data_IF_960267055618
#
_entry.id   IF_960267055618
#
_cell.length_a   1.000
_cell.length_b   1.000
_cell.length_c   1.000
_cell.angle_alpha   90.00
_cell.angle_beta   90.00
_cell.angle_gamma   90.00
#
_symmetry.space_group_name_H-M   'P 1'
#
loop_
_entity.id
_entity.type
_entity.pdbx_description
1 polymer ?
#
# COMPACT_ATOMS: atom_id res chain seq x y z
N UNK A 1 29.87 -8.82 -28.22
CA UNK A 1 29.03 -9.18 -27.68
C UNK A 1 28.64 -7.58 -26.84
N UNK A 2 27.43 -7.70 -26.62
CA UNK A 2 26.88 -6.23 -26.08
C UNK A 2 25.92 -6.99 -24.76
N UNK A 3 26.08 -6.02 -23.41
CA UNK A 3 24.75 -6.19 -22.49
C UNK A 3 24.69 -5.28 -21.56
N UNK A 4 23.80 -5.11 -21.45
CA UNK A 4 23.83 -3.47 -20.35
C UNK A 4 23.44 -3.69 -19.11
N UNK A 5 23.45 -5.03 -18.67
CA UNK A 5 23.92 -5.24 -16.86
C UNK A 5 24.69 -6.74 -17.21
N UNK A 6 25.46 -7.10 -16.45
CA UNK A 6 26.43 -8.44 -16.37
C UNK A 6 26.91 -8.34 -14.92
N UNK A 7 26.71 -9.32 -13.89
CA UNK A 7 27.01 -9.34 -12.41
C UNK A 7 28.52 -10.38 -13.03
N UNK A 8 29.75 -10.36 -12.50
CA UNK A 8 30.95 -11.09 -12.70
C UNK A 8 30.70 -13.01 -13.08
N UNK A 9 29.58 -13.28 -12.17
CA UNK A 9 29.47 -14.64 -12.30
C UNK A 9 28.78 -14.86 -13.98
N UNK A 10 27.63 -13.74 -14.22
CA UNK A 10 27.49 -13.95 -15.76
C UNK A 10 28.53 -13.96 -16.67
N UNK A 11 29.43 -13.08 -16.49
CA UNK A 11 30.52 -12.54 -17.57
C UNK A 11 31.60 -14.39 -17.38
N UNK A 12 31.91 -14.74 -16.56
CA UNK A 12 32.63 -16.30 -16.37
C UNK A 12 31.48 -17.39 -17.00
N UNK A 13 30.22 -17.20 -16.77
CA UNK A 13 29.51 -18.49 -17.27
C UNK A 13 29.74 -18.12 -19.22
N UNK A 14 29.56 -16.63 -19.60
CA UNK A 14 29.64 -16.21 -20.97
C UNK A 14 31.03 -16.72 -21.64
N UNK A 15 32.38 -16.72 -20.78
CA UNK A 15 33.78 -17.21 -21.22
C UNK A 15 33.55 -18.86 -21.59
N UNK A 16 32.86 -19.10 -20.15
CA UNK A 16 33.11 -20.88 -20.20
C UNK A 16 32.23 -21.43 -21.79
N UNK A 17 31.13 -20.67 -21.23
CA UNK A 17 29.81 -21.53 -22.90
C UNK A 17 30.55 -20.84 -24.30
N UNK A 18 31.28 -19.75 -24.66
CA UNK A 18 32.07 -19.22 -25.50
C UNK A 18 33.20 -19.74 -25.45
N UNK A 19 33.61 -20.37 -24.56
CA UNK A 19 35.22 -21.01 -25.05
C UNK A 19 36.27 -19.66 -25.07
N UNK A 20 35.98 -18.99 -24.20
CA UNK A 20 37.00 -17.16 -24.21
C UNK A 20 37.90 -17.40 -22.94
N UNK A 21 38.98 -17.27 -23.33
CA UNK A 21 40.17 -16.80 -22.37
C UNK A 21 40.36 -15.77 -22.35
N UNK A 22 40.73 -15.28 -21.07
CA UNK A 22 41.07 -13.62 -20.77
C UNK A 22 41.85 -13.28 -21.18
N UNK A 23 42.96 -13.38 -21.90
CA UNK A 23 43.57 -12.98 -22.83
C UNK A 23 43.67 -12.09 -24.37
N UNK A 24 41.98 -13.14 -24.90
CA UNK A 24 41.91 -12.99 -25.97
C UNK A 24 40.30 -11.92 -25.78
N UNK A 25 40.15 -11.94 -24.88
CA UNK A 25 38.89 -10.69 -24.77
C UNK A 25 39.07 -9.33 -23.81
N UNK A 26 38.53 -8.44 -24.77
CA UNK A 26 38.81 -6.90 -23.44
C UNK A 26 37.27 -6.57 -23.10
N UNK A 27 37.23 -6.10 -22.07
CA UNK A 27 35.98 -5.69 -21.33
C UNK A 27 35.99 -4.46 -20.87
N UNK A 28 35.15 -3.68 -22.19
CA UNK A 28 34.83 -2.21 -21.96
C UNK A 28 33.70 -2.29 -20.99
N UNK A 29 33.75 -0.96 -19.88
CA UNK A 29 32.33 -1.36 -19.25
C UNK A 29 32.15 0.36 -18.93
N UNK A 30 30.95 0.42 -19.23
CA UNK A 30 29.89 1.91 -19.61
C UNK A 30 30.06 2.43 -17.89
N UNK A 31 29.35 3.37 -17.51
CA UNK A 31 29.29 3.99 -16.33
C UNK A 31 27.45 3.53 -16.24
N UNK A 32 27.48 2.77 -14.64
CA UNK A 32 25.89 2.39 -14.20
C UNK A 32 25.27 3.50 -13.55
N UNK A 33 26.01 3.96 -12.27
CA UNK A 33 25.27 5.04 -12.20
C UNK A 33 24.71 5.85 -12.96
N UNK A 34 23.18 6.37 -12.63
CA UNK A 34 22.30 7.58 -13.13
C UNK A 34 21.97 7.94 -12.34
N UNK A 35 22.26 9.13 -11.97
CA UNK A 35 22.30 10.07 -11.02
C UNK A 35 20.93 10.84 -10.84
N UNK A 36 20.42 11.12 -12.12
CA UNK A 36 19.16 11.41 -12.66
C UNK A 36 18.22 10.65 -12.34
N UNK A 37 18.18 9.73 -11.95
CA UNK A 37 16.88 8.86 -11.19
C UNK A 37 17.22 8.54 -9.90
N UNK A 38 15.78 9.18 -9.09
CA UNK A 38 15.45 9.19 -7.51
C UNK A 38 15.13 8.15 -7.42
N UNK A 39 15.77 7.09 -6.65
CA UNK A 39 15.63 5.59 -6.17
C UNK A 39 14.78 5.93 -4.78
N UNK A 40 13.39 5.47 -4.52
CA UNK A 40 12.94 5.39 -3.10
C UNK A 40 12.41 4.03 -2.92
N UNK A 41 12.70 3.28 -2.03
CA UNK A 41 12.37 2.64 -1.67
C UNK A 41 11.49 2.14 -0.36
N UNK A 42 10.38 1.94 -0.80
CA UNK A 42 9.09 2.04 -0.10
C UNK A 42 8.95 0.46 0.69
N UNK A 43 8.19 0.24 2.12
CA UNK A 43 7.95 -0.69 3.15
C UNK A 43 6.45 -0.35 2.83
N UNK A 44 6.08 -1.76 2.52
CA UNK A 44 4.19 -2.10 2.28
C UNK A 44 4.06 -2.25 3.03
N UNK A 45 2.60 -1.42 3.40
CA UNK A 45 1.62 -1.45 4.39
C UNK A 45 0.30 -2.52 4.08
N UNK A 46 0.24 -2.52 2.98
CA UNK A 46 -0.58 -3.34 2.52
C UNK A 46 -0.28 -4.90 2.21
N UNK A 47 -1.11 -5.70 1.70
CA UNK A 47 -1.21 -7.42 1.10
C UNK A 47 -0.11 -6.96 -0.41
N UNK A 48 1.00 -7.98 -0.58
CA UNK A 48 1.59 -8.02 -2.08
C UNK A 48 0.21 -8.21 -3.03
N UNK A 49 -1.10 -9.26 -2.22
CA UNK A 49 -2.44 -9.81 -3.13
C UNK A 49 -2.56 -8.65 -3.56
N UNK A 50 -3.11 -7.74 -2.63
CA UNK A 50 -4.18 -6.26 -3.26
C UNK A 50 -2.99 -4.81 -3.93
N UNK A 51 -2.22 -5.15 -4.23
CA UNK A 51 -1.48 -3.96 -4.74
C UNK A 51 -2.05 -2.27 -3.85
N UNK A 52 -2.29 -2.86 -3.09
CA UNK A 52 -3.29 -1.73 -1.77
C UNK A 52 -2.37 -0.33 -2.00
N UNK A 53 -0.90 -0.53 -1.45
CA UNK A 53 0.17 0.81 -1.53
C UNK A 53 -0.09 1.50 -2.62
N UNK A 54 -0.69 0.92 -3.61
CA UNK A 54 -0.61 2.36 -5.18
C UNK A 54 -1.82 3.32 -5.24
N UNK A 55 -2.73 3.00 -4.06
CA UNK A 55 -4.25 3.57 -4.05
C UNK A 55 -3.34 4.80 -2.99
N UNK A 56 -2.16 4.88 -2.49
CA UNK A 56 -1.87 6.24 -1.58
C UNK A 56 -0.54 7.05 -1.87
N UNK A 57 -0.01 6.52 -3.73
CA UNK A 57 0.66 7.05 -4.66
C UNK A 57 0.38 7.32 -5.71
N UNK A 58 -1.19 7.37 -6.16
CA UNK A 58 -1.61 7.55 -7.44
C UNK A 58 -2.83 8.67 -7.46
N UNK A 59 -3.02 10.13 -7.82
CA UNK A 59 -3.65 10.88 -7.47
C UNK A 59 -4.74 10.19 -8.25
N UNK A 60 -6.10 11.06 -7.82
CA UNK A 60 -7.27 10.90 -7.84
C UNK A 60 -7.83 11.39 -9.22
N UNK A 61 -8.33 11.15 -10.24
CA UNK A 61 -8.86 11.78 -11.58
C UNK A 61 -9.24 12.71 -11.66
N UNK A 62 -9.93 13.09 -10.80
CA UNK A 62 -11.01 14.19 -10.23
C UNK A 62 -9.88 15.45 -10.00
N UNK A 63 -8.96 14.95 -9.19
CA UNK A 63 -7.16 16.20 -9.00
C UNK A 63 -5.85 16.35 -9.85
N UNK A 64 -5.93 14.93 -10.32
CA UNK A 64 -4.98 15.02 -12.03
C UNK A 64 -6.10 14.05 -13.06
N UNK A 65 -5.94 15.11 -14.14
CA UNK A 65 -6.55 14.22 -15.37
C UNK A 65 -5.70 12.95 -16.23
N UNK A 66 -6.48 12.43 -16.56
CA UNK A 66 -5.07 11.20 -17.27
C UNK A 66 -4.73 11.86 -18.19
N UNK A 67 -4.27 12.93 -18.90
CA UNK A 67 -3.35 13.81 -19.93
C UNK A 67 -2.30 14.41 -19.11
N UNK A 68 -2.66 14.32 -17.83
CA UNK A 68 -1.37 15.27 -16.73
C UNK A 68 -0.77 13.90 -16.10
N UNK A 69 -1.22 12.88 -16.03
CA UNK A 69 -0.20 11.75 -15.12
C UNK A 69 0.49 11.74 -15.85
N UNK A 70 2.10 11.53 -15.02
CA UNK A 70 3.03 10.71 -15.50
C UNK A 70 3.23 9.28 -16.00
N UNK A 71 3.66 9.05 -17.30
CA UNK A 71 4.12 7.60 -17.76
C UNK A 71 4.84 7.33 -16.62
N UNK A 72 3.83 6.09 -16.95
CA UNK A 72 4.26 5.06 -15.61
C UNK A 72 4.07 3.80 -15.58
N UNK A 73 5.06 2.94 -15.60
CA UNK A 73 5.40 1.18 -15.65
C UNK A 73 5.42 1.01 -14.16
N UNK A 74 4.37 0.19 -14.20
CA UNK A 74 3.85 -1.09 -12.44
C UNK A 74 4.25 -2.03 -13.27
N UNK A 75 5.61 -2.93 -12.54
CA UNK A 75 5.98 -4.24 -12.83
C UNK A 75 5.45 -4.80 -11.93
N UNK A 76 5.05 -5.76 -11.94
CA UNK A 76 4.55 -6.92 -11.07
C UNK A 76 5.13 -8.54 -11.46
N UNK A 77 5.04 -8.54 -10.28
CA UNK A 77 5.34 -10.77 -10.49
C UNK A 77 4.91 -11.32 -10.97
N UNK A 78 4.00 -11.26 -11.84
CA UNK A 78 3.20 -12.38 -11.97
C UNK A 78 1.78 -11.58 -12.93
N UNK A 79 1.78 -12.35 -14.08
CA UNK A 79 0.28 -12.31 -15.16
C UNK A 79 -0.64 -11.85 -14.39
N UNK A 80 -1.29 -12.63 -12.86
CA UNK A 80 -2.37 -12.26 -12.01
C UNK A 80 -1.85 -11.00 -11.17
N UNK A 81 -1.17 -10.56 -11.02
CA UNK A 81 -0.44 -8.95 -10.26
C UNK A 81 -1.04 -7.96 -11.11
N UNK A 82 -0.37 -8.38 -12.56
CA UNK A 82 -0.84 -7.07 -13.33
C UNK A 82 -2.09 -7.20 -13.64
N UNK A 83 -3.10 -7.46 -13.53
CA UNK A 83 -4.00 -7.89 -13.45
C UNK A 83 -4.88 -7.05 -11.98
N UNK A 84 -4.48 -7.20 -11.25
CA UNK A 84 -4.75 -7.08 -9.63
C UNK A 84 -4.26 -5.46 -8.95
N UNK A 85 -2.68 -4.98 -9.63
CA UNK A 85 -2.70 -3.38 -9.78
C UNK A 85 -2.89 -2.51 -10.76
N UNK A 86 -3.49 -3.23 -11.71
CA UNK A 86 -4.87 -2.26 -12.37
C UNK A 86 -5.81 -2.04 -12.11
N UNK A 87 -6.43 -2.99 -10.94
CA UNK A 87 -7.76 -2.84 -10.00
C UNK A 87 -7.28 -1.92 -9.20
N UNK A 88 -5.99 -1.83 -8.29
CA UNK A 88 -5.94 -0.75 -7.43
C UNK A 88 -5.70 0.67 -7.73
N UNK A 89 -5.21 0.47 -9.10
CA UNK A 89 -4.97 1.78 -10.21
C UNK A 89 -6.02 2.41 -10.34
N UNK A 90 -7.46 1.47 -11.06
CA UNK A 90 -9.11 2.14 -10.30
C UNK A 90 -9.41 2.58 -9.52
N UNK A 91 -8.66 1.93 -8.67
CA UNK A 91 -9.33 2.17 -7.10
C UNK A 91 -8.96 3.67 -6.71
N UNK A 92 -7.44 3.69 -7.05
CA UNK A 92 -6.78 5.02 -6.92
C UNK A 92 -7.36 6.08 -7.44
N UNK A 93 -7.62 6.24 -8.73
CA UNK A 93 -8.45 6.87 -10.06
C UNK A 93 -9.80 7.15 -9.29
N UNK A 94 -10.48 6.40 -8.44
CA UNK A 94 -12.21 6.52 -8.04
C UNK A 94 -12.90 6.03 -9.52
N UNK A 95 -12.53 5.00 -10.45
CA UNK A 95 -12.53 4.59 -11.70
C UNK A 95 -12.94 3.30 -11.99
N UNK A 96 -13.30 2.72 -11.02
CA UNK A 96 -13.38 1.01 -10.80
C UNK A 96 -14.11 0.52 -11.84
N UNK A 97 -13.24 -0.87 -12.01
CA UNK A 97 -13.29 -1.07 -13.56
C UNK A 97 -13.03 -0.45 -14.79
N UNK A 98 -12.46 0.60 -15.15
CA UNK A 98 -12.38 1.56 -16.23
C UNK A 98 -10.86 0.22 -16.83
N UNK A 99 -10.09 -0.09 -16.12
CA UNK A 99 -8.89 -0.65 -16.76
C UNK A 99 -9.85 -2.16 -17.35
N UNK A 100 -10.61 -2.48 -16.73
CA UNK A 100 -11.28 -4.16 -17.59
C UNK A 100 -11.79 -3.71 -19.19
N UNK A 101 -11.98 -2.13 -19.68
CA UNK A 101 -12.41 -2.04 -20.96
C UNK A 101 -11.40 -1.97 -21.51
N UNK A 102 -11.30 -2.84 -22.58
CA UNK A 102 -11.14 -2.52 -23.79
C UNK A 102 -10.74 -1.30 -24.32
N UNK A 103 -9.10 -1.45 -24.64
CA UNK A 103 -8.54 0.23 -25.00
C UNK A 103 -8.54 1.25 -23.97
N UNK A 104 -8.61 1.29 -22.51
CA UNK A 104 -8.51 1.80 -21.44
C UNK A 104 -7.62 2.77 -21.80
N UNK A 105 -7.70 4.07 -21.76
CA UNK A 105 -7.12 4.99 -21.64
C UNK A 105 -6.17 5.91 -20.60
N UNK A 106 -6.72 5.05 -19.40
CA UNK A 106 -5.64 5.34 -18.10
C UNK A 106 -4.30 4.06 -18.13
N UNK A 107 -5.06 2.41 -18.12
CA UNK A 107 -3.78 1.99 -17.65
C UNK A 107 -4.32 0.50 -18.55
N UNK A 108 -3.19 -0.13 -19.18
CA UNK A 108 -3.16 -1.33 -19.91
C UNK A 108 -2.09 -2.45 -19.48
N UNK A 109 -2.61 -3.16 -19.80
CA UNK A 109 -1.80 -4.56 -19.56
C UNK A 109 -0.64 -5.06 -20.25
N UNK A 110 0.88 -5.53 -19.78
CA UNK A 110 1.09 -6.04 -20.46
C UNK A 110 1.93 -7.64 -20.20
N UNK A 111 2.20 -8.55 -20.93
CA UNK A 111 2.96 -9.38 -20.61
C UNK A 111 3.44 -10.79 -21.41
N UNK A 112 3.52 -11.87 -21.17
CA UNK A 112 4.35 -12.29 -22.74
C UNK A 112 3.07 -13.08 -23.01
N UNK A 113 1.93 -13.27 -22.56
CA UNK A 113 0.60 -13.98 -23.10
C UNK A 113 0.01 -13.16 -23.65
N UNK A 114 0.21 -12.09 -23.78
CA UNK A 114 -0.74 -10.75 -24.44
C UNK A 114 -0.52 -11.18 -26.09
N UNK A 115 -1.53 -10.85 -26.72
CA UNK A 115 -1.49 -10.81 -28.31
C UNK A 115 -0.44 -10.25 -29.15
N UNK A 116 0.29 -10.85 -30.03
CA UNK A 116 1.42 -9.67 -30.74
C UNK A 116 0.75 -8.41 -31.20
N UNK A 117 -0.16 -8.45 -31.96
CA UNK A 117 -1.58 -7.41 -32.01
C UNK A 117 -1.60 -6.45 -31.30
N UNK A 118 -2.10 -6.90 -30.42
CA UNK A 118 -2.38 -6.24 -29.11
C UNK A 118 -0.62 -5.80 -28.29
N UNK A 119 0.20 -6.40 -28.23
CA UNK A 119 1.62 -5.68 -27.88
C UNK A 119 1.70 -4.39 -28.47
N UNK A 120 2.05 -4.69 -30.28
CA UNK A 120 2.46 -3.70 -31.18
C UNK A 120 1.14 -2.77 -30.82
N UNK A 121 0.20 -2.47 -30.68
CA UNK A 121 -0.48 -1.75 -30.51
C UNK A 121 -0.49 -0.88 -29.23
N UNK A 122 -0.29 -1.59 -27.89
CA UNK A 122 0.25 -0.96 -26.54
C UNK A 122 1.72 -0.12 -26.86
N UNK A 123 2.23 -0.96 -28.03
CA UNK A 123 3.52 0.15 -27.99
C UNK A 123 3.33 1.62 -28.83
N UNK A 124 2.33 1.48 -30.05
CA UNK A 124 1.94 2.66 -31.02
C UNK A 124 1.13 3.76 -30.27
N UNK A 125 0.62 3.40 -29.11
CA UNK A 125 -0.90 4.26 -28.22
C UNK A 125 0.11 4.84 -27.03
N UNK A 126 1.06 4.21 -26.71
CA UNK A 126 1.92 4.91 -25.95
C UNK A 126 3.08 5.97 -26.13
N UNK A 127 3.60 5.67 -27.30
CA UNK A 127 4.32 6.21 -28.09
C UNK A 127 3.60 7.86 -28.69
N UNK A 128 1.98 7.71 -28.88
CA UNK A 128 1.24 8.97 -28.73
C UNK A 128 0.50 9.47 -27.34
N UNK A 129 0.79 8.93 -26.76
CA UNK A 129 0.64 9.70 -25.31
C UNK A 129 -0.78 9.44 -25.17
N UNK A 130 -1.41 8.40 -25.78
CA UNK A 130 -2.92 7.75 -25.40
C UNK A 130 -3.28 7.77 -24.03
N UNK A 131 -2.38 7.13 -23.17
CA UNK A 131 -2.59 6.53 -21.98
C UNK A 131 -0.94 6.66 -20.76
N UNK A 132 -1.53 6.60 -20.13
CA UNK A 132 -0.01 6.79 -18.93
C UNK A 132 0.38 5.77 -18.51
N UNK A 133 -0.34 4.77 -17.91
CA UNK A 133 0.04 3.65 -17.29
C UNK A 133 0.14 2.20 -18.05
N UNK A 134 1.12 1.77 -17.83
CA UNK A 134 1.19 0.45 -18.20
C UNK A 134 1.54 -0.67 -16.58
N UNK A 135 0.69 -1.99 -16.62
CA UNK A 135 0.99 -2.99 -15.80
C UNK A 135 1.44 -3.65 -16.24
N UNK A 136 2.65 -4.61 -16.16
CA UNK A 136 3.37 -5.25 -16.34
C UNK A 136 4.18 -6.22 -16.28
N UNK A 137 4.90 -7.78 -16.72
CA UNK A 137 5.48 -8.72 -15.61
C UNK A 137 7.14 -7.98 -16.83
N UNK A 138 8.01 -8.34 -16.60
CA UNK A 138 9.51 -8.69 -16.88
C UNK A 138 9.25 -8.97 -18.17
N UNK A 139 8.20 -9.35 -19.32
CA UNK A 139 8.21 -9.44 -20.45
C UNK A 139 8.67 -8.44 -21.09
N UNK A 140 8.00 -7.21 -20.42
CA UNK A 140 8.12 -5.73 -21.33
C UNK A 140 9.48 -5.29 -21.11
N UNK A 141 10.70 -6.30 -21.27
CA UNK A 141 12.10 -5.60 -20.78
C UNK A 141 12.82 -5.78 -22.07
N UNK A 142 13.01 -5.66 -23.40
CA UNK A 142 14.07 -5.96 -24.37
C UNK A 142 13.60 -5.13 -26.30
N UNK A 143 14.61 -4.49 -26.63
CA UNK A 143 14.45 -4.07 -27.85
C UNK A 143 13.90 -2.72 -28.24
N UNK A 144 13.08 -2.11 -27.20
CA UNK A 144 12.20 -0.75 -27.67
C UNK A 144 12.47 0.03 -26.60
N UNK A 145 12.62 1.23 -27.69
CA UNK A 145 13.16 2.72 -26.99
C UNK A 145 12.08 3.21 -26.48
N UNK A 146 11.65 3.64 -24.65
CA UNK A 146 10.59 4.02 -24.39
C UNK A 146 10.89 5.60 -23.55
N UNK A 147 11.34 6.28 -24.57
CA UNK A 147 11.88 8.03 -24.03
C UNK A 147 11.19 8.66 -23.45
N UNK A 148 9.81 8.20 -23.63
CA UNK A 148 8.79 9.33 -22.48
C UNK A 148 8.41 8.83 -21.13
N UNK A 149 8.55 7.69 -20.83
CA UNK A 149 8.65 6.89 -19.33
C UNK A 149 9.52 7.79 -18.52
N UNK A 150 8.46 8.24 -17.02
CA UNK A 150 9.28 8.92 -16.30
C UNK A 150 9.17 8.05 -14.96
N UNK A 151 8.40 7.55 -14.71
CA UNK A 151 8.28 7.05 -13.41
C UNK A 151 8.12 5.01 -13.60
N UNK A 152 8.46 4.70 -12.70
CA UNK A 152 8.82 3.04 -12.68
C UNK A 152 8.57 2.93 -11.23
N UNK A 153 7.40 1.93 -11.30
CA UNK A 153 7.27 1.01 -9.70
C UNK A 153 7.39 -0.76 -9.94
N UNK A 154 8.31 -1.21 -9.05
CA UNK A 154 8.51 -2.13 -9.04
C UNK A 154 7.93 -2.55 -7.37
N UNK A 155 7.25 -4.09 -8.15
CA UNK A 155 5.90 -4.03 -6.96
C UNK A 155 6.92 -5.50 -6.22
N UNK A 156 6.93 -5.38 -5.44
CA UNK A 156 7.71 -6.62 -3.92
C UNK A 156 9.21 -7.38 -4.66
N UNK A 157 9.71 -8.52 -4.18
CA UNK A 157 10.85 -8.96 -4.20
C UNK A 157 10.98 -9.46 -6.06
N UNK A 158 12.13 -8.72 -6.35
CA UNK A 158 12.83 -9.37 -7.67
C UNK A 158 14.06 -9.44 -7.28
N UNK A 159 15.19 -9.76 -8.04
CA UNK A 159 16.77 -9.93 -8.21
C UNK A 159 16.92 -8.55 -8.99
N UNK A 160 17.83 -8.01 -7.94
CA UNK A 160 18.63 -6.88 -8.06
C UNK A 160 18.92 -6.06 -9.28
N UNK A 161 19.56 -7.15 -10.32
CA UNK A 161 19.94 -6.55 -11.72
C UNK A 161 19.09 -6.57 -12.41
N UNK A 162 17.74 -7.21 -12.28
CA UNK A 162 16.08 -7.10 -12.85
C UNK A 162 15.91 -5.86 -12.62
N UNK A 163 15.78 -5.67 -10.90
CA UNK A 163 15.04 -4.20 -10.84
C UNK A 163 16.45 -2.90 -11.19
N UNK A 164 17.33 -3.31 -11.62
CA UNK A 164 18.23 -2.39 -12.01
C UNK A 164 17.74 -1.87 -13.32
N UNK A 165 17.35 -2.80 -14.49
CA UNK A 165 17.46 -2.19 -15.50
C UNK A 165 16.02 -2.09 -16.06
N UNK A 166 15.23 -2.40 -15.25
CA UNK A 166 13.42 -1.79 -14.96
C UNK A 166 13.57 0.01 -14.49
N UNK A 167 14.25 0.01 -13.52
CA UNK A 167 14.47 1.36 -12.92
C UNK A 167 15.01 1.96 -14.40
N UNK A 168 16.02 1.94 -14.74
CA UNK A 168 17.38 2.55 -15.91
C UNK A 168 16.08 2.97 -16.97
N UNK A 169 15.32 2.96 -17.13
CA UNK A 169 14.26 3.00 -18.55
C UNK A 169 13.60 4.39 -17.96
N UNK A 170 13.38 5.04 -16.57
CA UNK A 170 13.44 5.94 -16.39
C UNK A 170 14.34 7.38 -16.96
N UNK A 171 13.96 8.30 -17.33
CA UNK A 171 14.54 9.56 -17.35
C UNK A 171 15.86 9.21 -18.77
N UNK A 172 15.36 8.83 -20.11
CA UNK A 172 15.69 8.25 -20.76
C UNK A 172 16.12 9.69 -21.86
N UNK A 173 15.46 10.74 -21.43
CA UNK A 173 15.02 11.54 -22.58
C UNK A 173 15.95 12.71 -21.73
N UNK A 174 16.44 12.79 -20.96
CA UNK A 174 17.63 13.86 -19.99
C UNK A 174 16.98 14.55 -19.19
N UNK A 175 15.59 14.30 -18.32
CA UNK A 175 14.67 14.84 -17.71
C UNK A 175 14.84 13.34 -16.49
N UNK A 176 15.07 14.07 -15.08
CA UNK A 176 14.88 13.21 -14.10
C UNK A 176 13.80 12.11 -13.78
N UNK A 177 14.18 11.32 -13.74
CA UNK A 177 12.94 9.85 -13.56
C UNK A 177 12.64 9.45 -12.29
N UNK A 178 11.63 8.76 -12.18
CA UNK A 178 11.44 8.47 -10.58
C UNK A 178 11.44 7.28 -10.41
N UNK A 179 12.44 6.14 -9.45
CA UNK A 179 11.82 4.64 -9.56
C UNK A 179 11.41 4.43 -8.07
N UNK A 180 10.21 3.52 -7.94
CA UNK A 180 9.47 3.05 -6.73
C UNK A 180 9.76 2.03 -6.47
N UNK A 181 10.51 1.11 -4.95
CA UNK A 181 10.18 0.01 -5.12
C UNK A 181 9.68 -0.62 -3.88
N UNK A 182 8.92 -1.22 -4.18
CA UNK A 182 7.83 -1.44 -2.77
C UNK A 182 8.60 -3.17 -2.22
N UNK A 183 9.04 -3.02 -0.97
CA UNK A 183 9.75 -4.64 -0.50
C UNK A 183 8.91 -4.80 1.02
N UNK A 184 8.54 -5.90 0.86
CA UNK A 184 7.76 -6.42 2.42
C UNK A 184 8.47 -6.45 2.95
N UNK A 185 7.86 -5.96 4.32
CA UNK A 185 8.61 -5.99 5.29
C UNK A 185 9.00 -7.12 5.97
N UNK A 186 8.63 -8.00 6.48
CA UNK A 186 8.73 -9.40 6.50
C UNK A 186 8.79 -10.17 5.37
N UNK A 187 9.67 -10.94 5.00
CA UNK A 187 10.19 -11.95 3.91
C UNK A 187 9.95 -13.04 4.35
N UNK A 188 9.29 -13.82 4.04
CA UNK A 188 8.55 -15.51 4.69
C UNK A 188 9.89 -16.28 3.94
N UNK A 189 10.93 -17.29 5.37
CA UNK A 189 11.62 -17.79 4.54
C UNK A 189 12.98 -17.21 4.06
N UNK A 190 12.85 -15.73 4.18
CA UNK A 190 14.18 -14.91 3.95
C UNK A 190 15.08 -14.11 5.05
N UNK A 191 16.00 -13.71 4.86
CA UNK A 191 16.72 -12.48 5.84
C UNK A 191 16.25 -11.53 6.09
N UNK A 192 15.97 -11.38 6.78
CA UNK A 192 14.82 -9.85 7.42
C UNK A 192 15.82 -8.94 7.92
N UNK A 193 16.27 -8.81 9.56
CA UNK A 193 17.06 -7.97 9.91
C UNK A 193 18.94 -8.16 8.82
N UNK A 194 19.35 -6.96 9.05
CA UNK A 194 20.55 -7.07 8.41
C UNK A 194 22.22 -8.29 9.12
N UNK A 195 21.16 -8.90 10.58
CA UNK A 195 21.67 -9.38 11.37
C UNK A 195 22.11 -11.08 10.70
N UNK A 196 21.48 -10.99 10.35
CA UNK A 196 20.60 -12.07 9.17
C UNK A 196 22.03 -12.58 7.95
N UNK A 197 22.67 -11.59 8.13
CA UNK A 197 23.66 -11.62 6.94
C UNK A 197 25.03 -11.54 7.54
N UNK A 198 25.59 -13.01 8.03
CA UNK A 198 26.97 -13.36 8.41
C UNK A 198 28.27 -12.69 7.41
N UNK A 199 29.39 -11.74 8.04
CA UNK A 199 30.27 -11.39 7.33
C UNK A 199 30.81 -12.46 6.49
N UNK A 200 31.50 -12.43 5.26
CA UNK A 200 32.25 -12.93 4.57
C UNK A 200 31.51 -14.66 3.77
N UNK A 201 30.29 -14.14 4.06
CA UNK A 201 29.49 -15.29 2.98
C UNK A 201 29.05 -14.35 1.73
N UNK A 202 29.14 -15.24 1.12
CA UNK A 202 28.93 -15.17 -0.47
C UNK A 202 27.26 -14.92 -0.57
N UNK A 203 26.94 -13.63 -0.76
CA UNK A 203 25.27 -13.69 -0.97
C UNK A 203 24.64 -14.77 -2.44
N UNK A 204 23.88 -15.64 -2.24
CA UNK A 204 23.44 -16.19 -3.64
C UNK A 204 22.37 -15.28 -4.06
N UNK A 205 21.87 -15.20 -5.08
CA UNK A 205 20.60 -14.27 -5.53
C UNK A 205 19.21 -14.48 -4.61
N UNK A 206 19.42 -15.36 -3.50
CA UNK A 206 18.12 -14.85 -2.50
C UNK A 206 18.42 -13.90 -1.79
N UNK A 207 19.85 -14.02 -0.62
CA UNK A 207 20.35 -13.28 -0.04
C UNK A 207 20.57 -11.89 -1.06
N UNK A 208 20.75 -11.53 -2.30
CA UNK A 208 21.01 -10.57 -2.50
C UNK A 208 19.20 -9.40 -2.93
N UNK A 209 18.63 -9.91 -3.72
CA UNK A 209 17.34 -9.77 -3.18
C UNK A 209 16.63 -9.30 -1.67
N UNK A 210 17.19 -10.13 -0.60
CA UNK A 210 16.62 -9.80 1.14
C UNK A 210 17.78 -8.36 1.20
N UNK A 211 18.72 -8.71 0.46
CA UNK A 211 19.60 -7.30 1.20
C UNK A 211 19.39 -5.94 0.73
N UNK A 212 18.95 -6.23 -0.52
CA UNK A 212 17.97 -4.96 -1.10
C UNK A 212 17.03 -4.47 -0.40
N UNK A 213 16.24 -5.46 -0.02
CA UNK A 213 14.65 -4.81 0.95
C UNK A 213 15.90 -4.18 2.04
N UNK A 214 16.19 -4.37 2.76
CA UNK A 214 16.53 -3.80 4.01
C UNK A 214 18.58 -3.00 4.04
N UNK A 215 19.50 -3.02 2.72
CA UNK A 215 20.71 -2.40 3.00
C UNK A 215 20.17 -0.68 3.59
N UNK A 216 20.77 -0.74 4.49
CA UNK A 216 20.86 1.06 4.89
C UNK A 216 22.40 1.83 4.04
N UNK A 217 22.74 1.34 2.95
CA UNK A 217 23.62 2.19 2.36
C UNK A 217 22.90 2.91 1.35
N UNK A 218 23.56 3.67 0.46
CA UNK A 218 23.15 4.47 -0.85
C UNK A 218 22.39 3.47 -1.59
N UNK A 219 21.29 3.31 -2.38
CA UNK A 219 20.91 2.75 -3.24
C UNK A 219 21.50 2.80 -4.71
N UNK A 220 21.76 3.87 -4.77
CA UNK A 220 22.76 3.85 -6.54
C UNK A 220 23.85 2.74 -6.40
N UNK A 221 24.92 3.38 -5.47
CA UNK A 221 26.10 2.48 -4.84
C UNK A 221 25.30 0.83 -4.68
N UNK A 222 24.92 0.86 -4.04
CA UNK A 222 24.20 -0.60 -3.68
C UNK A 222 24.11 -1.37 -4.92
N UNK A 223 23.48 -0.42 -6.29
CA UNK A 223 23.32 -0.95 -7.64
C UNK A 223 24.38 -1.33 -8.69
N UNK A 224 25.04 -0.34 -8.43
CA UNK A 224 26.88 -0.05 -9.18
C UNK A 224 27.96 -1.85 -8.29
N UNK A 225 27.70 -1.97 -6.73
CA UNK A 225 28.34 -3.04 -6.36
C UNK A 225 27.49 -4.52 -6.38
N UNK A 226 26.26 -4.36 -6.30
CA UNK A 226 25.58 -5.41 -7.12
C UNK A 226 25.96 -6.01 -8.52
N UNK A 227 26.16 -4.95 -9.25
CA UNK A 227 26.42 -5.23 -10.97
C UNK A 227 27.88 -5.31 -10.75
N UNK A 228 28.98 -4.43 -10.25
CA UNK A 228 30.65 -4.75 -10.43
C UNK A 228 31.05 -6.59 -10.29
N UNK A 229 30.53 -6.40 -8.50
CA UNK A 229 31.07 -7.26 -7.32
C UNK A 229 30.25 -8.59 -7.18
N UNK A 230 28.49 -8.58 -7.35
CA UNK A 230 27.47 -9.46 -7.65
C UNK A 230 27.25 -9.61 -5.92
N UNK A 231 27.11 -8.69 -5.27
CA UNK A 231 26.43 -8.58 -3.99
C UNK A 231 25.89 -6.97 -2.91
N UNK A 232 25.21 -7.03 -2.12
CA UNK A 232 24.58 -5.82 -2.45
C UNK A 232 25.31 -5.22 -0.40
N UNK A 233 25.99 -4.45 -0.70
CA UNK A 233 26.73 -4.05 0.45
C UNK A 233 24.98 -3.94 1.80
N UNK A 234 25.89 -3.84 3.01
CA UNK A 234 24.81 -4.14 4.10
C UNK A 234 25.08 -2.86 5.15
N UNK A 235 26.50 -2.58 4.96
CA UNK A 235 27.18 -1.56 6.11
C UNK A 235 27.53 -0.37 5.37
N UNK A 236 27.90 0.69 5.76
CA UNK A 236 28.21 1.90 5.64
C UNK A 236 29.71 1.83 5.31
N UNK A 237 30.37 1.01 6.28
CA UNK A 237 31.77 0.39 6.41
C UNK A 237 32.81 -0.70 5.33
N UNK A 238 31.70 -0.96 4.65
CA UNK A 238 31.73 -1.85 3.88
C UNK A 238 32.76 -0.93 2.81
N UNK A 239 34.37 -1.90 3.01
CA UNK A 239 35.39 -0.78 2.17
C UNK A 239 35.01 -0.93 0.66
N UNK A 240 34.53 -1.82 -0.37
CA UNK A 240 34.14 -1.79 -1.68
C UNK A 240 33.05 -0.16 -1.71
N UNK A 241 32.07 -0.40 -0.76
CA UNK A 241 31.15 0.73 -0.89
C UNK A 241 31.66 2.31 -0.60
N UNK A 242 32.90 2.45 0.75
CA UNK A 242 33.55 3.45 0.48
C UNK A 242 34.60 3.78 -0.69
N UNK A 243 34.98 3.00 -1.51
CA UNK A 243 35.66 3.32 -2.43
C UNK A 243 34.53 3.80 -3.58
N UNK A 244 33.48 3.25 -4.08
CA UNK A 244 32.57 3.49 -4.69
C UNK A 244 31.95 4.63 -4.48
N UNK A 245 31.61 5.22 -3.30
CA UNK A 245 31.46 6.83 -2.59
C UNK A 245 31.95 7.60 -2.95
N UNK A 246 33.73 7.39 -2.58
CA UNK A 246 34.66 8.23 -3.46
C UNK A 246 34.95 8.34 -4.29
N UNK A 247 35.03 7.40 -5.34
CA UNK A 247 34.98 7.71 -6.88
C UNK A 247 33.67 8.65 -7.43
N UNK A 248 32.57 8.29 -7.02
CA UNK A 248 31.40 8.94 -7.51
C UNK A 248 31.68 10.47 -7.55
N UNK A 249 31.86 10.69 -5.72
CA UNK A 249 32.28 12.23 -5.54
C UNK A 249 33.53 12.79 -6.60
N UNK A 250 34.89 12.05 -6.63
CA UNK A 250 35.78 12.36 -7.29
C UNK A 250 35.15 12.54 -9.06
N UNK A 251 34.25 12.13 -9.51
CA UNK A 251 33.96 11.86 -10.72
C UNK A 251 32.69 13.43 -10.44
N UNK A 252 32.96 14.39 -9.70
CA UNK A 252 32.14 15.17 -9.54
C UNK A 252 30.44 14.87 -10.09
N UNK A 253 29.82 13.58 -9.29
CA UNK A 253 27.98 13.48 -9.53
C UNK A 253 27.80 14.13 -8.71
N UNK A 254 26.11 14.12 -8.67
CA UNK A 254 25.58 15.06 -7.26
C UNK A 254 24.99 13.89 -6.29
N UNK A 255 24.88 15.05 -5.56
CA UNK A 255 24.46 13.88 -3.88
C UNK A 255 23.56 13.31 -4.05
N UNK A 256 23.20 11.85 -3.90
CA UNK A 256 22.52 10.99 -4.43
C UNK A 256 20.95 11.02 -2.99
N UNK A 257 20.03 11.40 -3.74
CA UNK A 257 18.84 11.82 -2.72
C UNK A 257 17.77 10.44 -2.60
N UNK A 258 18.03 9.15 -2.93
CA UNK A 258 17.18 7.90 -2.80
C UNK A 258 16.94 8.12 -1.20
N UNK A 259 16.31 7.17 -0.96
CA UNK A 259 15.63 7.00 0.29
C UNK A 259 16.44 6.78 1.30
N UNK A 260 17.36 6.43 1.02
CA UNK A 260 18.25 5.86 1.78
C UNK A 260 19.45 7.16 2.69
N UNK A 261 20.02 7.96 1.37
CA UNK A 261 20.37 9.05 1.31
C UNK A 261 19.77 10.58 1.90
N UNK A 262 18.12 10.61 1.90
CA UNK A 262 17.65 11.73 2.07
C UNK A 262 16.33 11.16 2.63
N UNK A 263 15.63 11.41 3.33
CA UNK A 263 14.60 10.82 3.97
C UNK A 263 13.38 10.81 2.70
N UNK A 264 12.45 10.28 2.83
CA UNK A 264 11.26 10.38 1.02
C UNK A 264 10.15 10.51 1.94
N UNK A 265 9.90 10.35 2.95
CA UNK A 265 8.45 10.62 3.66
C UNK A 265 7.68 11.69 3.27
N UNK A 266 8.19 12.77 2.94
CA UNK A 266 8.06 14.23 2.38
C UNK A 266 7.81 14.56 1.52
N UNK A 267 8.52 13.79 0.34
CA UNK A 267 7.75 13.70 -1.18
C UNK A 267 6.83 12.67 -1.03
N UNK A 268 6.84 10.99 -0.70
CA UNK A 268 5.60 9.73 -0.90
C UNK A 268 4.01 10.64 0.14
N UNK A 269 4.17 11.94 0.61
CA UNK A 269 3.27 12.12 1.17
C UNK A 269 2.25 13.14 0.48
N UNK A 270 2.87 13.69 -0.54
CA UNK A 270 2.71 14.65 -1.40
C UNK A 270 2.64 14.20 -2.92
N UNK A 271 3.54 12.57 -3.19
CA UNK A 271 3.27 12.24 -4.62
C UNK A 271 2.35 12.29 -5.17
N UNK A 272 1.06 12.09 -4.59
CA UNK A 272 -0.61 11.54 -4.77
C UNK A 272 -0.95 13.40 -5.50
N UNK A 273 0.03 14.55 -5.27
CA UNK A 273 0.06 15.86 -6.04
C UNK A 273 0.89 15.79 -7.40
N UNK A 274 1.43 14.40 -7.87
CA UNK A 274 2.45 14.71 -8.98
C UNK A 274 2.18 14.88 -10.32
N UNK A 275 2.18 15.08 -10.87
CA UNK A 275 1.94 15.30 -12.46
C UNK A 275 2.98 15.40 -13.44
N UNK A 276 2.78 15.81 -14.77
CA UNK A 276 4.03 16.08 -16.11
C UNK A 276 4.65 16.76 -16.02
N UNK A 277 4.17 18.40 -15.33
CA UNK A 277 4.28 19.18 -15.20
C UNK A 277 5.03 20.00 -13.91
N UNK A 278 4.52 19.40 -12.72
CA UNK A 278 5.57 19.49 -11.46
C UNK A 278 6.13 18.52 -11.11
N UNK A 279 6.52 17.40 -11.68
CA UNK A 279 7.43 16.00 -11.81
C UNK A 279 8.67 16.26 -11.61
N UNK A 280 9.34 16.77 -12.42
CA UNK A 280 10.24 17.46 -12.48
C UNK A 280 11.32 17.77 -10.78
N UNK A 281 10.17 19.68 -10.38
CA UNK A 281 10.55 20.03 -9.27
C UNK A 281 10.27 19.15 -8.41
N UNK A 282 9.34 18.07 -8.00
CA UNK A 282 8.74 17.54 -7.13
C UNK A 282 9.87 16.63 -6.52
N UNK A 283 10.84 15.88 -7.47
CA UNK A 283 11.60 15.12 -7.63
C UNK A 283 13.06 15.54 -7.49
N UNK A 284 13.62 16.44 -7.93
CA UNK A 284 14.63 17.00 -7.77
C UNK A 284 15.05 17.61 -6.45
N UNK A 285 13.88 18.00 -5.35
CA UNK A 285 14.12 18.77 -4.65
C UNK A 285 13.97 17.69 -3.13
N UNK A 286 14.34 18.26 -1.68
CA UNK A 286 13.83 18.01 -0.76
C UNK A 286 12.43 18.19 -0.03
N UNK A 287 11.78 17.37 0.47
CA UNK A 287 10.58 17.78 0.98
C UNK A 287 10.43 17.43 2.24
N UNK A 288 10.42 18.50 3.29
CA UNK A 288 10.28 17.59 4.57
C UNK A 288 9.18 16.90 5.07
N UNK A 289 9.30 16.06 6.10
CA UNK A 289 8.08 15.10 7.06
C UNK A 289 6.82 16.22 6.53
N UNK A 290 5.40 15.65 6.76
CA UNK A 290 4.52 16.77 7.23
C UNK A 290 4.65 16.39 8.51
N UNK A 291 4.55 17.82 9.35
CA UNK A 291 4.35 18.35 10.60
C UNK A 291 3.68 17.09 11.33
N UNK A 292 3.65 16.06 11.82
CA UNK A 292 3.03 15.26 12.65
C UNK A 292 2.20 15.84 13.64
N UNK A 293 1.29 17.07 13.20
CA UNK A 293 0.20 17.33 14.50
C UNK A 293 0.32 16.63 15.57
N UNK A 294 1.52 16.96 17.00
CA UNK A 294 1.08 16.82 17.81
C UNK A 294 0.26 17.15 18.32
N UNK A 295 -1.33 16.80 18.51
CA UNK A 295 -2.28 17.24 18.91
C UNK A 295 -1.61 17.07 20.72
N UNK A 296 -1.20 18.54 21.15
CA UNK A 296 -0.54 18.65 21.84
C UNK A 296 -1.77 18.06 22.75
N UNK A 297 -1.97 17.21 23.80
CA UNK A 297 -2.85 17.88 25.03
C UNK A 297 -2.82 18.72 25.71
N UNK A 298 -3.29 19.72 25.33
CA UNK A 298 -3.71 20.93 26.16
C UNK A 298 -4.42 20.71 27.34
N UNK A 299 -3.37 20.64 28.24
CA UNK A 299 -4.28 19.81 29.77
C UNK A 299 -4.35 20.84 30.05
N UNK A 300 -6.60 21.03 29.70
CA UNK A 300 -7.49 22.49 29.61
C UNK A 300 -7.33 22.44 31.34
N UNK A 301 -6.72 23.20 31.77
CA UNK A 301 -6.99 24.34 33.41
C UNK A 301 -8.44 24.15 33.77
N UNK A 302 -8.78 23.82 34.56
CA UNK A 302 -10.86 23.86 34.83
C UNK A 302 -10.63 25.48 34.67
N UNK A 303 -10.92 26.23 34.46
CA UNK A 303 -12.32 27.21 34.15
C UNK A 303 -13.85 27.04 34.22
N UNK A 304 -14.22 27.29 34.93
CA UNK A 304 -15.53 27.45 35.61
C UNK A 304 -16.48 27.89 34.58
N UNK A 305 -17.33 27.33 33.93
CA UNK A 305 -18.97 27.89 33.63
C UNK A 305 -18.97 27.78 31.98
N UNK A 306 -20.22 26.84 31.69
CA UNK A 306 -21.07 26.97 30.81
C UNK A 306 -20.68 26.52 29.33
N UNK A 307 -21.26 25.51 28.98
CA UNK A 307 -22.56 25.76 27.82
C UNK A 307 -21.41 25.01 26.24
N UNK A 308 -22.17 23.52 26.24
CA UNK A 308 -22.08 23.08 24.90
C UNK A 308 -21.31 21.71 24.70
N UNK A 309 -22.15 20.75 25.07
CA UNK A 309 -21.47 18.90 24.74
C UNK A 309 -21.62 18.91 23.35
N UNK A 310 -20.70 18.63 22.40
CA UNK A 310 -20.72 17.75 21.26
C UNK A 310 -20.42 16.28 21.54
N UNK A 311 -20.69 15.42 21.76
CA UNK A 311 -20.70 13.99 22.05
C UNK A 311 -19.59 13.16 21.07
N UNK A 312 -18.57 12.90 21.86
CA UNK A 312 -18.25 11.67 20.75
C UNK A 312 -18.61 10.12 21.44
N UNK A 313 -18.96 9.82 20.16
CA UNK A 313 -19.98 8.29 21.06
C UNK A 313 -19.57 7.40 20.99
N UNK A 314 -19.72 6.56 22.32
CA UNK A 314 -19.12 5.56 22.99
C UNK A 314 -19.45 4.51 22.03
N UNK A 315 -18.04 3.13 21.39
CA UNK A 315 -18.25 2.21 21.02
C UNK A 315 -18.84 1.11 21.84
N UNK A 316 -20.39 0.65 21.54
CA UNK A 316 -21.21 -0.46 22.59
C UNK A 316 -20.36 -1.33 22.33
N UNK A 317 -20.23 -2.38 22.67
CA UNK A 317 -20.14 -3.93 22.56
C UNK A 317 -21.34 -5.16 23.07
N UNK A 318 -22.24 -5.11 22.10
CA UNK A 318 -22.94 -5.97 22.50
C UNK A 318 -22.61 -7.64 23.01
N UNK A 319 -23.48 -8.49 23.63
CA UNK A 319 -23.37 -9.41 23.93
C UNK A 319 -23.54 -10.39 23.33
N UNK A 320 -22.83 -12.05 22.96
CA UNK A 320 -23.22 -13.20 22.52
C UNK A 320 -24.72 -13.16 22.03
N UNK A 321 -25.81 -13.20 22.72
CA UNK A 321 -27.51 -13.32 22.18
C UNK A 321 -28.29 -12.18 21.91
N UNK A 322 -27.70 -10.88 22.02
CA UNK A 322 -27.56 -9.65 21.40
C UNK A 322 -27.50 -9.16 19.82
N UNK A 323 -25.90 -10.13 19.82
CA UNK A 323 -25.52 -10.10 18.31
C UNK A 323 -26.07 -11.37 17.71
N UNK A 324 -26.87 -12.22 18.05
CA UNK A 324 -27.48 -13.04 17.49
C UNK A 324 -28.96 -12.88 17.02
N UNK A 325 -29.87 -12.24 17.55
CA UNK A 325 -31.04 -11.41 17.38
C UNK A 325 -30.63 -10.04 16.44
N UNK A 326 -29.63 -9.50 16.81
CA UNK A 326 -29.35 -8.32 15.57
C UNK A 326 -28.96 -8.93 14.35
N UNK A 327 -28.58 -9.80 14.22
CA UNK A 327 -27.89 -10.62 13.32
C UNK A 327 -29.36 -10.88 12.12
N UNK A 328 -29.87 -11.59 13.07
CA UNK A 328 -31.31 -12.22 12.22
C UNK A 328 -32.31 -11.11 11.88
N UNK A 329 -32.39 -9.95 12.28
CA UNK A 329 -32.97 -8.82 12.37
C UNK A 329 -32.42 -7.96 11.36
N UNK A 330 -31.54 -8.38 10.95
CA UNK A 330 -30.42 -7.47 10.13
C UNK A 330 -30.82 -8.11 8.74
N UNK A 331 -30.36 -9.55 8.94
CA UNK A 331 -30.87 -10.28 7.53
C UNK A 331 -32.16 -10.38 7.25
N UNK A 332 -33.11 -10.32 8.09
CA UNK A 332 -34.51 -10.30 7.78
C UNK A 332 -35.19 -9.16 6.80
N UNK A 333 -34.31 -8.35 7.73
CA UNK A 333 -34.93 -6.76 6.77
C UNK A 333 -34.24 -6.43 5.64
N UNK A 334 -33.19 -6.73 5.31
CA UNK A 334 -32.54 -6.57 4.14
C UNK A 334 -33.33 -7.97 2.92
N UNK A 335 -33.56 -8.99 3.13
CA UNK A 335 -33.94 -10.21 2.56
C UNK A 335 -35.45 -9.80 1.85
N UNK A 336 -36.37 -8.85 3.06
CA UNK A 336 -37.40 -8.25 2.69
C UNK A 336 -37.28 -7.25 1.58
N UNK A 337 -36.39 -6.03 1.82
CA UNK A 337 -36.16 -4.95 0.47
C UNK A 337 -35.56 -5.94 -0.94
N UNK A 338 -34.67 -6.98 -0.67
CA UNK A 338 -33.96 -8.14 -1.78
C UNK A 338 -35.56 -8.49 -2.44
N UNK A 339 -36.69 -9.28 -2.08
CA UNK A 339 -37.99 -9.89 -2.18
C UNK A 339 -38.65 -9.02 -3.18
N UNK A 340 -38.76 -7.47 -2.15
CA UNK A 340 -39.97 -6.42 -2.83
C UNK A 340 -38.77 -6.05 -4.28
N UNK A 341 -37.31 -6.12 -4.65
CA UNK A 341 -36.89 -5.43 -5.67
C UNK A 341 -36.99 -6.93 -6.31
N UNK A 342 -37.38 -8.06 -6.51
CA UNK A 342 -37.05 -9.24 -7.41
C UNK A 342 -37.69 -10.38 -6.95
N UNK A 343 -39.59 -10.00 -6.92
CA UNK A 343 -40.21 -10.62 -6.93
C UNK A 343 -40.72 -12.16 -7.48
N UNK A 344 -40.06 -12.29 -8.35
CA UNK A 344 -39.96 -13.49 -9.18
C UNK A 344 -38.94 -14.26 -8.58
N UNK A 345 -37.95 -13.31 -7.90
CA UNK A 345 -36.54 -14.60 -7.97
C UNK A 345 -35.37 -13.96 -8.69
N UNK A 346 -34.42 -14.96 -7.99
CA UNK A 346 -33.13 -14.28 -9.17
C UNK A 346 -31.80 -15.19 -9.30
N UNK A 347 -30.66 -14.98 -9.71
CA UNK A 347 -29.82 -16.47 -9.46
C UNK A 347 -28.84 -15.61 -8.47
N UNK A 348 -28.90 -15.25 -7.71
CA UNK A 348 -28.06 -15.14 -6.27
C UNK A 348 -29.07 -14.85 -4.77
N UNK A 349 -28.53 -15.72 -4.31
CA UNK A 349 -29.40 -15.54 -3.03
C UNK A 349 -29.47 -14.22 -2.11
N UNK A 350 -30.42 -13.32 -1.27
CA UNK A 350 -30.15 -11.94 -0.48
C UNK A 350 -28.37 -12.50 0.57
N UNK A 351 -28.41 -13.70 0.92
CA UNK A 351 -27.48 -13.64 1.59
C UNK A 351 -26.19 -14.08 1.21
N UNK A 352 -25.37 -13.88 -0.37
CA UNK A 352 -24.67 -14.07 -0.71
C UNK A 352 -24.61 -12.38 -1.06
N UNK A 353 -25.50 -11.54 -1.09
CA UNK A 353 -24.96 -10.04 -1.33
C UNK A 353 -24.98 -9.37 0.03
N UNK A 354 -25.44 -10.09 1.79
CA UNK A 354 -25.98 -9.58 2.60
C UNK A 354 -25.58 -10.58 3.53
N UNK A 355 -24.50 -11.04 3.95
CA UNK A 355 -24.07 -12.34 4.49
C UNK A 355 -23.62 -11.35 5.84
N UNK A 356 -22.88 -12.70 6.85
CA UNK A 356 -21.98 -12.38 7.91
C UNK A 356 -21.69 -11.59 8.08
N UNK A 357 -20.60 -11.07 6.99
CA UNK A 357 -19.36 -9.59 7.06
C UNK A 357 -20.25 -8.93 6.83
N UNK A 358 -21.46 -8.51 6.17
CA UNK A 358 -22.00 -7.26 5.90
C UNK A 358 -22.88 -6.78 7.52
N UNK A 359 -23.36 -8.12 8.03
CA UNK A 359 -23.81 -7.76 9.48
C UNK A 359 -22.87 -7.50 10.42
N UNK A 360 -21.23 -8.48 10.67
CA UNK A 360 -20.54 -7.77 11.33
C UNK A 360 -19.98 -6.49 11.01
N UNK A 361 -19.85 -6.12 10.55
CA UNK A 361 -19.65 -4.95 9.90
C UNK A 361 -20.25 -3.52 10.73
N UNK A 362 -22.04 -4.21 10.97
CA UNK A 362 -22.29 -3.22 11.07
C UNK A 362 -22.59 -3.57 12.67
N UNK A 363 -22.06 -4.21 12.92
CA UNK A 363 -22.33 -4.99 14.62
C UNK A 363 -20.82 -4.23 15.17
N UNK A 364 -19.68 -4.00 14.74
CA UNK A 364 -18.28 -3.58 15.20
C UNK A 364 -18.39 -2.21 15.51
N UNK A 365 -19.51 -1.67 14.51
CA UNK A 365 -19.66 0.39 14.29
C UNK A 365 -20.99 0.23 15.33
N UNK A 366 -21.68 -0.41 15.64
CA UNK A 366 -22.97 -0.17 16.46
C UNK A 366 -23.49 0.69 17.19
N UNK A 367 -22.31 1.67 18.45
CA UNK A 367 -22.54 2.47 18.90
C UNK A 367 -21.92 3.76 18.29
N UNK A 368 -21.36 3.67 17.07
CA UNK A 368 -21.07 4.78 16.07
C UNK A 368 -22.20 5.27 15.21
N UNK A 369 -23.00 4.35 14.81
CA UNK A 369 -24.29 4.53 13.80
C UNK A 369 -24.86 5.55 13.81
N UNK A 370 -25.20 7.00 13.66
CA UNK A 370 -25.52 7.87 13.88
C UNK A 370 -26.50 8.67 12.56
N UNK A 371 -27.53 7.71 11.98
CA UNK A 371 -28.24 7.28 10.50
C UNK A 371 -27.72 6.70 9.54
N UNK A 372 -29.05 6.91 8.02
CA UNK A 372 -28.88 6.50 7.51
C UNK A 372 -27.82 6.55 7.01
N UNK A 373 -26.68 7.23 6.46
CA UNK A 373 -25.59 7.99 5.59
C UNK A 373 -24.76 7.43 6.68
N UNK A 374 -24.41 6.76 8.01
CA UNK A 374 -23.53 6.28 8.55
C UNK A 374 -23.51 4.73 8.68
N UNK A 375 -24.98 3.88 8.13
CA UNK A 375 -24.88 2.70 7.80
C UNK A 375 -24.54 2.81 6.41
N UNK A 376 -24.36 3.41 5.17
CA UNK A 376 -24.64 3.73 4.11
C UNK A 376 -22.90 4.05 3.67
N UNK A 377 -21.84 4.32 5.03
CA UNK A 377 -20.45 4.46 4.52
C UNK A 377 -19.95 2.99 5.01
N UNK A 378 -20.53 2.32 6.25
CA UNK A 378 -19.95 1.05 6.57
C UNK A 378 -20.25 0.49 5.64
N UNK A 379 -20.85 0.09 4.97
CA UNK A 379 -21.40 -1.12 4.08
C UNK A 379 -20.76 -1.10 2.78
N UNK A 380 -20.76 0.28 2.31
CA UNK A 380 -20.01 0.09 0.77
C UNK A 380 -20.57 0.09 -0.11
N UNK A 381 -21.28 0.40 -0.84
CA UNK A 381 -21.68 -0.29 -2.96
C UNK A 381 -22.87 -1.35 -2.29
N UNK A 382 -23.23 -1.38 -3.78
CA UNK A 382 -24.06 -1.80 -3.85
C UNK A 382 -25.75 -1.89 -3.41
N UNK A 383 -27.26 -1.60 -4.31
CA UNK A 383 -28.35 -0.45 -3.69
C UNK A 383 -28.96 -1.49 -4.22
N UNK A 384 -30.15 -2.25 -3.20
CA UNK A 384 -31.37 -2.41 -3.11
C UNK A 384 -32.12 -1.25 -2.96
N UNK A 385 -33.28 -0.89 -3.44
CA UNK A 385 -33.98 0.14 -3.39
C UNK A 385 -34.71 0.15 -1.96
N UNK A 386 -34.00 1.20 -0.83
CA UNK A 386 -34.65 1.03 0.85
C UNK A 386 -33.95 0.64 1.68
N UNK A 387 -33.15 -0.13 1.38
CA UNK A 387 -32.12 -0.69 2.30
C UNK A 387 -31.32 -0.10 3.25
N UNK A 388 -30.80 0.84 3.15
CA UNK A 388 -30.45 1.43 3.87
C UNK A 388 -31.24 2.09 5.39
N UNK A 389 -32.51 2.47 4.97
CA UNK A 389 -33.34 3.22 5.77
C UNK A 389 -34.11 1.96 6.57
N UNK A 390 -33.97 0.37 6.05
CA UNK A 390 -34.52 -0.42 6.50
C UNK A 390 -33.82 -1.05 7.75
N UNK A 391 -32.28 -1.33 7.19
CA UNK A 391 -31.79 -1.61 7.97
C UNK A 391 -30.96 -0.20 9.03
N UNK A 392 -31.35 0.67 9.17
CA UNK A 392 -30.94 1.49 9.96
C UNK A 392 -32.41 1.99 10.69
N UNK A 393 -33.82 1.58 10.40
CA UNK A 393 -34.61 1.23 11.26
C UNK A 393 -33.99 0.10 12.40
N UNK A 394 -34.38 -0.64 11.56
CA UNK A 394 -33.87 -2.18 12.89
C UNK A 394 -32.80 -1.77 13.87
N UNK A 395 -31.01 -1.07 13.46
CA UNK A 395 -30.68 -0.53 14.53
C UNK A 395 -31.53 0.32 15.32
N UNK A 396 -31.77 1.20 15.40
CA UNK A 396 -32.41 2.22 16.37
C UNK A 396 -34.04 1.60 16.75
N UNK A 397 -34.65 0.55 16.26
CA UNK A 397 -35.12 -0.34 17.05
C UNK A 397 -34.47 -0.87 18.04
N UNK A 398 -34.04 -1.55 17.55
CA UNK A 398 -33.18 -2.38 18.73
C UNK A 398 -31.97 -1.84 19.71
N UNK A 399 -31.70 -0.35 19.83
CA UNK A 399 -31.28 0.54 20.57
C UNK A 399 -32.36 0.77 21.27
N UNK A 400 -33.44 1.15 20.79
CA UNK A 400 -34.54 1.11 21.85
C UNK A 400 -35.40 0.20 22.09
N UNK A 401 -35.10 -1.03 22.03
CA UNK A 401 -35.57 -2.11 22.55
C UNK A 401 -34.76 -2.96 23.87
N UNK A 402 -34.04 -4.17 23.24
CA UNK A 402 -33.71 -5.09 23.62
C UNK A 402 -32.36 -4.17 24.24
N UNK A 403 -31.25 -3.63 23.86
CA UNK A 403 -30.41 -2.73 24.77
C UNK A 403 -30.70 -1.95 25.26
N UNK A 404 -31.94 -1.17 25.47
CA UNK A 404 -32.39 -0.41 26.63
C UNK A 404 -32.74 -1.22 28.23
N UNK A 405 -33.70 -1.94 27.75
CA UNK A 405 -34.10 -3.28 28.88
C UNK A 405 -32.65 -3.94 29.10
N UNK A 406 -31.43 -4.40 28.85
CA UNK A 406 -30.66 -4.82 29.26
C UNK A 406 -29.88 -3.72 30.50
N UNK A 407 -29.38 -2.68 29.78
CA UNK A 407 -29.13 -1.53 30.60
C UNK A 407 -29.75 -1.16 31.94
N UNK A 408 -31.24 -0.97 32.08
CA UNK A 408 -32.31 -0.79 32.94
C UNK A 408 -31.95 -1.73 33.97
N UNK A 409 -31.99 -3.00 33.65
CA UNK A 409 -31.84 -4.73 34.69
C UNK A 409 -30.10 -4.51 34.93
N UNK A 410 -29.83 -4.22 34.10
CA UNK A 410 -28.34 -3.81 35.01
C UNK A 410 -27.77 -2.56 35.95
N UNK A 411 -28.86 -1.33 35.78
CA UNK A 411 -28.77 -0.62 36.68
C UNK A 411 -29.64 -1.13 37.96
N UNK A 412 -30.61 -1.96 37.79
CA UNK A 412 -31.39 -1.93 38.87
C UNK A 412 -30.75 -3.26 39.93
N UNK A 413 -30.16 -4.23 39.01
CA UNK A 413 -28.95 -4.74 39.70
C UNK A 413 -27.82 -3.83 40.93
N UNK A 414 -27.35 -3.28 40.01
CA UNK A 414 -26.05 -2.57 40.73
C UNK A 414 -26.70 -1.52 42.03
N UNK A 415 -27.80 -0.99 41.61
CA UNK A 415 -28.36 -0.28 42.82
C UNK A 415 -29.03 -1.50 44.08
N UNK A 416 -29.31 -2.38 43.75
CA UNK A 416 -30.01 -3.94 44.83
C UNK A 416 -28.26 -4.39 45.43
N UNK A 417 -26.86 -4.54 44.16
CA UNK A 417 -26.04 -4.42 45.61
C UNK A 417 -25.86 -3.28 46.60
N UNK A 418 -25.15 -2.27 45.95
CA UNK A 418 -25.23 -1.28 46.49
C UNK A 418 -26.11 -0.78 48.20
N UNK A 419 -27.12 -1.17 47.43
CA UNK A 419 -28.36 -0.98 49.25
C UNK A 419 -28.04 -2.94 50.24
N UNK A 420 -27.45 -3.74 49.30
CA UNK A 420 -27.24 -4.63 50.29
C UNK A 420 -25.79 -4.39 50.91
N UNK A 421 -24.61 -3.95 50.43
CA UNK A 421 -23.76 -3.49 51.02
C UNK A 421 -23.90 -2.32 52.04
N UNK A 422 -24.65 -1.45 51.94
CA UNK A 422 -24.84 -0.42 52.78
C UNK A 422 -25.59 -0.79 54.07
N UNK A 423 -26.32 -1.95 54.02
CA UNK A 423 -26.86 -2.68 55.35
C UNK A 423 -26.46 -3.32 55.38
N UNK A 424 -25.03 -4.18 55.24
CA UNK A 424 -23.93 -4.68 55.81
C UNK A 424 -22.80 -4.08 56.16
N UNK A 425 -22.64 -2.60 56.43
CA UNK A 425 -21.66 -1.84 56.34
C UNK A 425 -22.41 -1.13 57.79
N UNK A 426 -23.89 -0.78 57.58
CA UNK A 426 -24.41 -0.09 58.82
C UNK A 426 -24.74 -1.45 60.31
N UNK A 427 -24.61 -3.03 59.64
CA UNK A 427 -24.62 -3.83 60.56
C UNK A 427 -23.30 -3.95 61.36
N UNK A 428 -22.38 -3.83 60.57
CA UNK A 428 -21.19 -3.72 61.36
C UNK A 428 -20.62 -2.85 61.98
N UNK A 429 -21.27 -1.32 61.61
CA UNK A 429 -21.32 -0.44 62.69
C UNK A 429 -22.21 -0.40 63.96
N UNK A 430 -23.32 -1.14 63.64
CA UNK A 430 -24.08 -1.76 65.02
C UNK A 430 -23.46 -2.67 65.87
N UNK A 431 -22.80 -3.46 65.21
CA UNK A 431 -22.03 -4.31 66.10
C UNK A 431 -21.14 -3.96 67.00
N UNK A 432 -19.94 -3.18 66.65
CA UNK A 432 -18.84 -2.04 66.86
C UNK A 432 -19.43 -1.33 68.29
N UNK A 433 -20.53 -1.01 68.28
CA UNK A 433 -20.94 -0.53 69.48
C UNK A 433 -20.94 -1.20 70.59
N UNK A 434 -21.24 -2.21 70.65
CA UNK A 434 -21.48 -2.90 71.63
C UNK A 434 -20.31 -3.88 72.03
N UNK A 435 -18.99 -3.27 71.44
CA UNK A 435 -17.22 -3.87 72.45
C UNK A 435 -16.90 -2.71 72.19
N UNK A 436 -17.18 -1.77 73.10
CA UNK A 436 -16.24 -0.84 73.81
C UNK A 436 -17.33 -0.27 75.50
#
# INVERSE_FOLDING_TARGET
>A
MMSATRRPIAIEGIKKSLKLESHNISIVKGELTCPEIRIIRVQMKESMTSCGDLVSIIPRKSEVPDAYMVPTWVYNSSQNKTATSMKALDLARGTRGNSMRPKSKFVRRFHSCTGEKDKLKVVEDLAKHEFPFISCTMALAMGQNWASVQCVIQMGRTDPSSICQMISRSGRAGRPGLAIIFTQPKRRGGKNPVADFLPNLTQTNEDRMDALAITPVCLQIAFAIDNFLGYIPLLVDDPSYKQEQEREKSAGFVACMCSNCTPAEGLLSRINTMNIDNMDNMISQYWPAPETTTKTTKRKQASAGGGGKTSTGKKIKLSLPLQEMLSENLASAYKDCFDVKWPNGTGVDPIDLFGDEEIKKIMDNFGAINGVSSVRKIMGGHMVPGQFQALYKVIEDFENGPVANKESVRKAKGAASAKKKAEEDALAERRGFWTK
#
